data_IF_105629076192
#
_entry.id   IF_105629076192
#
_cell.length_a   1.000
_cell.length_b   1.000
_cell.length_c   1.000
_cell.angle_alpha   90.00
_cell.angle_beta   90.00
_cell.angle_gamma   90.00
#
_symmetry.space_group_name_H-M   'P 1'
#
loop_
_entity.id
_entity.type
_entity.pdbx_description
1 polymer ?
#
# COMPACT_ATOMS: atom_id res chain seq x y z
N UNK A 1 73.04 -50.38 4.79
CA UNK A 1 72.63 -49.79 3.50
C UNK A 1 71.49 -50.70 2.93
N UNK A 2 69.92 -50.30 2.98
CA UNK A 2 68.49 -51.02 2.76
C UNK A 2 67.56 -49.96 2.95
N UNK A 3 66.92 -49.53 2.19
CA UNK A 3 65.86 -48.52 1.49
C UNK A 3 65.01 -49.02 2.16
N UNK A 4 64.31 -48.89 3.15
CA UNK A 4 62.89 -48.32 3.40
C UNK A 4 62.19 -47.43 3.40
N UNK A 5 61.86 -47.08 2.02
CA UNK A 5 60.76 -45.87 1.36
C UNK A 5 59.62 -46.23 1.12
N UNK A 6 58.85 -46.21 2.48
CA UNK A 6 57.37 -45.77 2.74
C UNK A 6 56.93 -45.50 1.41
N UNK A 7 55.51 -46.36 1.23
CA UNK A 7 54.46 -45.43 0.72
C UNK A 7 53.96 -44.02 0.73
N UNK A 8 53.58 -43.27 0.23
CA UNK A 8 52.80 -41.99 0.70
C UNK A 8 52.03 -42.00 -1.01
N UNK A 9 51.22 -42.89 -1.26
CA UNK A 9 50.19 -42.36 -2.15
C UNK A 9 49.30 -41.17 -1.36
N UNK A 10 50.06 -40.06 -1.82
CA UNK A 10 49.31 -38.63 -2.10
C UNK A 10 47.86 -38.48 -2.41
N UNK A 11 46.80 -39.27 -1.95
CA UNK A 11 45.41 -38.94 -2.67
C UNK A 11 44.79 -37.25 -2.17
N UNK A 12 45.17 -36.42 -2.33
CA UNK A 12 44.73 -35.13 -2.75
C UNK A 12 42.97 -35.20 -2.81
N UNK A 13 42.28 -35.35 -1.41
CA UNK A 13 40.99 -35.43 -1.59
C UNK A 13 41.05 -33.51 -1.04
N UNK A 14 39.97 -33.20 -3.04
CA UNK A 14 39.70 -31.70 -2.51
C UNK A 14 38.54 -31.99 -1.71
N UNK A 15 38.21 -31.68 -0.56
CA UNK A 15 36.93 -31.60 0.11
C UNK A 15 36.52 -30.05 0.00
N UNK A 16 35.82 -30.33 -1.38
CA UNK A 16 34.54 -29.06 -1.93
C UNK A 16 33.75 -28.72 -0.67
N UNK A 17 34.24 -27.69 0.78
CA UNK A 17 33.01 -26.78 1.17
C UNK A 17 31.84 -26.12 0.17
N UNK A 18 30.73 -27.59 -0.32
CA UNK A 18 29.52 -26.76 -0.77
C UNK A 18 28.69 -26.04 0.50
N UNK A 19 29.09 -24.45 0.23
CA UNK A 19 27.97 -23.65 1.15
C UNK A 19 26.45 -24.13 1.23
N UNK A 20 25.36 -24.35 1.75
CA UNK A 20 24.28 -23.99 1.55
C UNK A 20 23.95 -22.61 0.88
N UNK A 21 23.67 -22.46 -0.45
CA UNK A 21 23.20 -21.50 -0.67
C UNK A 21 21.79 -21.18 -0.14
N UNK A 22 21.78 -20.44 0.22
CA UNK A 22 20.33 -19.81 0.83
C UNK A 22 19.58 -19.77 -0.18
N UNK A 23 18.47 -20.45 -0.68
CA UNK A 23 17.58 -20.89 -1.89
C UNK A 23 16.85 -19.47 -1.39
N UNK A 24 16.25 -18.90 -3.29
CA UNK A 24 15.57 -17.57 -3.21
C UNK A 24 13.92 -18.08 -2.53
N UNK A 25 13.82 -18.92 -2.37
CA UNK A 25 12.21 -19.50 -1.61
C UNK A 25 13.05 -19.84 0.05
N UNK A 26 14.01 -20.12 0.37
CA UNK A 26 14.52 -19.54 2.33
C UNK A 26 14.53 -17.99 2.09
N UNK A 27 14.92 -17.14 1.49
CA UNK A 27 15.04 -15.58 2.03
C UNK A 27 13.71 -15.18 1.59
N UNK A 28 12.72 -15.56 0.49
CA UNK A 28 11.43 -15.31 0.48
C UNK A 28 10.09 -15.61 1.76
N UNK A 29 11.09 -16.46 2.22
CA UNK A 29 10.07 -16.97 3.25
C UNK A 29 10.51 -16.87 4.62
N UNK A 30 11.88 -15.79 4.75
CA UNK A 30 12.05 -15.32 6.15
C UNK A 30 11.91 -13.89 5.71
N UNK A 31 11.67 -12.93 4.59
CA UNK A 31 11.22 -11.30 4.40
C UNK A 31 9.67 -11.79 4.23
N UNK A 32 8.91 -12.03 5.54
CA UNK A 32 7.36 -11.24 5.62
C UNK A 32 7.07 -10.09 5.00
N UNK A 33 6.42 -10.10 3.92
CA UNK A 33 5.99 -8.78 3.27
C UNK A 33 5.76 -7.56 4.86
N UNK A 34 6.36 -6.66 4.22
CA UNK A 34 6.23 -5.75 5.62
C UNK A 34 4.90 -4.77 4.81
N UNK A 35 3.52 -5.58 5.23
CA UNK A 35 2.09 -5.42 5.03
C UNK A 35 2.45 -4.02 5.92
N UNK A 36 2.09 -2.83 5.30
CA UNK A 36 1.51 -0.94 6.05
C UNK A 36 0.76 -1.95 6.93
N UNK A 37 1.20 -1.08 8.24
CA UNK A 37 0.25 -0.98 8.95
C UNK A 37 -0.95 -0.11 9.21
N UNK A 38 -1.85 -0.47 8.90
CA UNK A 38 -3.56 0.06 8.57
C UNK A 38 -3.65 1.15 9.72
N UNK A 39 -4.18 2.21 8.97
CA UNK A 39 -4.22 3.59 10.28
C UNK A 39 -5.60 3.05 11.25
N UNK A 40 -5.82 4.63 12.15
CA UNK A 40 -6.94 4.06 13.05
C UNK A 40 -8.40 4.42 11.68
N UNK A 41 -9.37 2.83 11.72
CA UNK A 41 -10.32 3.35 11.22
C UNK A 41 -11.18 4.20 11.49
N UNK A 42 -11.12 4.85 13.00
CA UNK A 42 -12.26 5.96 13.83
C UNK A 42 -12.15 7.22 13.11
N UNK A 43 -10.65 7.71 12.81
CA UNK A 43 -9.84 8.72 12.78
C UNK A 43 -9.55 9.28 10.82
N UNK A 44 -9.38 8.02 10.10
CA UNK A 44 -8.69 7.62 9.21
C UNK A 44 -9.53 8.45 7.86
N UNK A 45 -8.90 9.50 7.28
CA UNK A 45 -9.55 10.72 6.78
C UNK A 45 -10.09 11.65 7.16
N UNK A 46 -10.65 11.60 7.98
CA UNK A 46 -11.95 12.59 8.55
C UNK A 46 -10.94 13.50 9.99
N UNK A 47 -10.17 13.30 10.08
CA UNK A 47 -9.27 14.71 11.33
C UNK A 47 -8.33 14.65 10.31
N UNK A 48 -7.91 15.37 10.76
CA UNK A 48 -6.11 16.74 9.97
C UNK A 48 -4.76 15.54 10.44
N UNK A 49 -5.39 15.02 11.61
CA UNK A 49 -3.86 14.11 12.02
C UNK A 49 -3.83 13.01 11.43
N UNK A 50 -4.68 12.83 10.56
CA UNK A 50 -4.88 11.24 10.16
C UNK A 50 -5.45 11.40 8.34
N UNK A 51 -5.03 12.29 7.68
CA UNK A 51 -5.60 12.71 6.58
C UNK A 51 -5.32 10.93 5.69
N UNK A 52 -6.13 11.24 4.11
CA UNK A 52 -5.81 10.58 2.71
C UNK A 52 -4.56 10.73 1.92
N UNK A 53 -3.40 10.15 2.24
CA UNK A 53 -2.35 10.55 1.66
C UNK A 53 -1.73 10.12 0.41
N UNK A 54 -2.81 10.75 -0.50
CA UNK A 54 -3.54 10.11 -2.13
C UNK A 54 -2.20 10.07 -2.76
N UNK A 55 -0.94 11.57 -2.53
CA UNK A 55 0.06 11.83 -3.35
C UNK A 55 -0.48 12.52 -4.78
N UNK A 56 0.35 12.52 -5.53
CA UNK A 56 0.35 12.90 -6.99
C UNK A 56 -0.30 13.67 -7.37
N UNK A 57 -0.48 14.56 -6.94
CA UNK A 57 -1.66 16.04 -6.79
C UNK A 57 -3.02 15.56 -7.16
N UNK A 58 -3.57 16.91 -8.35
CA UNK A 58 -4.49 16.55 -8.85
C UNK A 58 -4.74 15.23 -9.29
N UNK A 59 -4.04 14.57 -9.76
CA UNK A 59 -4.41 13.05 -10.48
C UNK A 59 -4.63 12.26 -9.80
N UNK A 60 -3.64 11.83 -8.25
CA UNK A 60 -4.42 11.29 -6.73
C UNK A 60 -5.45 11.20 -6.59
N UNK A 61 -5.83 12.75 -5.81
CA UNK A 61 -7.06 13.58 -5.80
C UNK A 61 -8.21 12.40 -6.44
N UNK A 62 -8.01 13.27 -7.71
CA UNK A 62 -9.08 12.76 -8.90
C UNK A 62 -9.26 10.91 -8.72
N UNK A 63 -8.29 10.44 -8.72
CA UNK A 63 -8.32 8.96 -9.13
C UNK A 63 -8.89 8.53 -7.63
N UNK A 64 -8.14 8.99 -6.28
CA UNK A 64 -8.65 8.16 -5.22
C UNK A 64 -10.73 8.68 -4.47
N UNK A 65 -10.99 9.91 -5.33
CA UNK A 65 -12.81 9.91 -5.50
C UNK A 65 -13.10 9.26 -6.68
N UNK A 66 -12.63 8.93 -7.64
CA UNK A 66 -12.92 8.19 -8.85
C UNK A 66 -13.45 6.47 -8.20
N UNK A 67 -12.72 6.29 -7.40
CA UNK A 67 -12.49 4.59 -6.42
C UNK A 67 -13.67 4.85 -5.42
N UNK A 68 -13.45 5.81 -4.84
CA UNK A 68 -14.62 5.77 -3.40
C UNK A 68 -15.77 5.30 -3.70
N UNK A 69 -16.52 5.03 -2.70
CA UNK A 69 -17.81 4.28 -2.93
C UNK A 69 -18.80 4.41 -1.58
N UNK A 70 -19.96 4.66 -1.34
CA UNK A 70 -21.07 4.28 -0.13
C UNK A 70 -20.35 2.30 0.25
N UNK A 71 -21.08 2.14 1.28
CA UNK A 71 -21.07 0.77 1.85
C UNK A 71 -21.47 -0.41 1.11
N UNK A 72 -22.46 0.05 -0.07
CA UNK A 72 -22.72 -0.82 -0.87
C UNK A 72 -22.55 -0.58 -1.96
N UNK A 73 -21.64 0.25 -2.25
CA UNK A 73 -20.67 0.50 -3.95
C UNK A 73 -21.74 1.36 -4.80
N UNK A 74 -21.98 2.70 -3.89
CA UNK A 74 -23.48 3.95 -3.82
C UNK A 74 -21.66 4.47 -5.02
N UNK A 75 -22.24 5.75 -5.93
CA UNK A 75 -21.13 6.30 -6.60
C UNK A 75 -21.10 7.18 -5.12
N UNK A 76 -20.06 8.19 -5.22
CA UNK A 76 -19.79 9.11 -4.34
C UNK A 76 -20.12 10.93 -5.26
N UNK A 77 -20.77 11.66 -4.77
CA UNK A 77 -20.52 12.51 -5.42
C UNK A 77 -19.58 13.08 -4.26
N UNK A 78 -18.69 14.39 -4.48
CA UNK A 78 -17.99 15.01 -3.61
C UNK A 78 -17.79 16.43 -4.18
N UNK A 79 -16.86 17.75 -2.77
CA UNK A 79 -16.73 19.00 -3.53
C UNK A 79 -15.67 18.98 -2.57
N UNK A 80 -14.60 20.09 -3.20
CA UNK A 80 -13.48 20.94 -2.13
C UNK A 80 -14.16 22.08 -1.49
N UNK A 81 -13.95 21.98 -0.39
CA UNK A 81 -14.26 22.95 0.48
C UNK A 81 -13.05 23.77 0.38
N UNK A 82 -12.28 23.82 0.50
CA UNK A 82 -11.02 24.72 0.69
C UNK A 82 -9.60 24.23 1.40
N UNK A 83 -8.34 24.80 1.42
CA UNK A 83 -7.20 24.47 2.32
C UNK A 83 -7.36 24.64 3.66
N UNK A 84 -6.72 23.55 4.65
CA UNK A 84 -6.58 23.50 5.83
C UNK A 84 -5.09 23.48 6.13
N UNK A 85 -4.78 23.07 7.57
CA UNK A 85 -3.68 22.49 7.75
C UNK A 85 -2.24 22.25 7.32
N UNK A 86 -1.40 23.22 7.57
CA UNK A 86 -0.26 23.15 7.37
C UNK A 86 0.77 21.89 8.28
N UNK A 87 1.46 20.96 7.53
CA UNK A 87 1.92 19.75 7.70
C UNK A 87 3.15 20.22 7.25
N UNK A 88 4.28 19.61 7.77
CA UNK A 88 5.88 19.38 7.74
C UNK A 88 6.06 17.95 7.88
N UNK A 89 6.17 17.10 6.98
CA UNK A 89 6.49 15.82 6.72
C UNK A 89 8.20 15.63 6.55
N UNK A 90 8.78 15.16 7.36
CA UNK A 90 10.72 14.47 7.53
C UNK A 90 10.39 12.86 6.97
N UNK A 91 10.99 12.67 6.09
CA UNK A 91 11.15 11.21 5.51
C UNK A 91 12.64 11.30 5.35
N UNK A 92 13.19 10.05 4.28
CA UNK A 92 14.84 9.83 4.60
C UNK A 92 15.35 10.48 3.26
N UNK A 93 14.28 10.96 2.68
CA UNK A 93 14.67 11.78 0.65
C UNK A 93 14.69 13.22 1.18
N UNK A 94 14.16 13.83 2.23
CA UNK A 94 13.95 15.58 2.60
C UNK A 94 12.98 15.56 3.53
N UNK A 95 12.35 16.66 3.59
CA UNK A 95 11.31 17.52 4.46
C UNK A 95 10.50 18.27 3.39
N UNK A 96 8.96 17.51 3.20
CA UNK A 96 8.16 18.35 2.38
C UNK A 96 7.06 18.47 3.04
N UNK A 97 6.71 19.98 2.55
CA UNK A 97 5.55 20.86 3.45
C UNK A 97 4.46 20.84 2.56
N UNK A 98 3.19 20.81 3.12
CA UNK A 98 2.11 21.19 2.50
C UNK A 98 1.07 21.55 3.47
N UNK A 99 -0.40 21.81 2.54
CA UNK A 99 -1.38 22.26 2.90
C UNK A 99 -2.45 21.07 3.03
N UNK A 100 -3.55 20.44 3.69
CA UNK A 100 -4.30 19.37 3.38
C UNK A 100 -5.60 20.08 2.90
N UNK A 101 -5.92 19.69 1.71
CA UNK A 101 -7.66 20.39 1.15
C UNK A 101 -8.84 19.50 1.47
N UNK A 102 -9.37 20.20 2.34
CA UNK A 102 -10.84 19.65 2.68
C UNK A 102 -11.64 19.27 1.66
N UNK A 103 -12.33 18.52 1.73
CA UNK A 103 -13.69 17.82 0.67
C UNK A 103 -15.12 17.30 1.82
N UNK A 104 -16.02 18.09 1.21
CA UNK A 104 -17.41 17.47 1.27
C UNK A 104 -17.72 16.08 0.78
N UNK A 105 -18.20 15.31 1.09
CA UNK A 105 -18.21 13.94 0.42
C UNK A 105 -19.47 13.55 1.01
N UNK A 106 -20.18 13.04 -0.16
CA UNK A 106 -21.74 12.47 0.46
C UNK A 106 -21.89 11.39 -0.51
N UNK A 107 -22.77 10.17 -0.55
CA UNK A 107 -23.53 8.99 -1.41
C UNK A 107 -24.83 9.08 -1.22
N UNK A 108 -25.46 8.12 -2.24
CA UNK A 108 -27.45 8.55 -1.75
C UNK A 108 -27.60 7.03 -0.60
N UNK A 109 -28.63 7.65 0.07
CA UNK A 109 -28.91 7.00 1.86
C UNK A 109 -27.56 7.40 2.98
N UNK A 110 -27.08 8.42 2.62
CA UNK A 110 -26.03 9.12 3.76
C UNK A 110 -26.71 10.47 4.39
N UNK A 111 -27.40 9.79 5.44
CA UNK A 111 -28.17 11.23 6.51
C UNK A 111 -27.26 12.49 6.63
N UNK A 112 -25.77 12.69 6.39
CA UNK A 112 -25.06 13.91 6.54
C UNK A 112 -23.48 13.30 5.57
N UNK A 113 -23.43 14.68 5.11
CA UNK A 113 -22.34 14.42 4.31
C UNK A 113 -20.95 14.28 5.48
N UNK A 114 -19.54 13.74 4.75
CA UNK A 114 -18.30 13.21 5.14
C UNK A 114 -17.31 14.52 4.95
N UNK A 115 -16.75 15.10 6.17
CA UNK A 115 -15.68 15.85 5.62
C UNK A 115 -14.41 15.06 5.74
N UNK A 116 -13.67 14.85 4.96
CA UNK A 116 -12.33 14.13 4.46
C UNK A 116 -11.22 15.49 4.37
N UNK A 117 -10.29 15.17 4.97
CA UNK A 117 -8.78 15.92 4.88
C UNK A 117 -7.77 14.93 3.53
N UNK A 118 -7.17 15.66 2.75
CA UNK A 118 -6.73 14.78 2.04
C UNK A 118 -5.45 15.18 1.64
N UNK A 119 -4.40 14.63 1.63
CA UNK A 119 -3.05 15.59 1.54
C UNK A 119 -2.57 14.85 -0.21
N UNK A 120 -2.33 15.93 -1.62
CA UNK A 120 -2.57 15.44 -2.58
C UNK A 120 -0.41 15.37 -2.92
N UNK A 121 0.22 15.71 -1.81
CA UNK A 121 1.91 15.77 -1.83
C UNK A 121 2.33 14.60 -1.74
N UNK A 122 2.21 13.87 -0.30
CA UNK A 122 2.74 13.20 0.12
C UNK A 122 2.09 11.47 -0.21
N UNK A 123 2.36 10.78 -0.90
CA UNK A 123 2.34 9.55 -1.20
C UNK A 123 2.05 8.22 -0.25
N UNK A 124 1.05 7.80 0.43
CA UNK A 124 0.74 6.50 1.37
C UNK A 124 0.45 5.18 0.82
N UNK A 125 0.18 4.61 1.66
CA UNK A 125 -1.10 3.20 1.50
C UNK A 125 -2.10 4.08 1.95
N UNK A 126 -3.07 3.70 1.11
CA UNK A 126 -4.87 4.64 0.75
C UNK A 126 -5.37 3.25 1.14
N UNK A 127 -6.74 3.67 1.63
CA UNK A 127 -7.60 3.02 2.37
C UNK A 127 -9.01 3.97 2.40
N UNK A 128 -10.53 3.37 2.50
CA UNK A 128 -11.42 3.99 2.78
C UNK A 128 -11.84 4.39 3.83
N UNK A 129 -11.91 5.52 4.23
CA UNK A 129 -12.49 6.15 5.51
C UNK A 129 -13.96 5.27 6.00
N UNK A 130 -14.52 5.15 6.74
CA UNK A 130 -15.05 4.54 8.12
C UNK A 130 -16.31 4.49 6.98
N UNK A 131 -17.17 3.58 6.72
CA UNK A 131 -18.12 3.76 6.37
C UNK A 131 -18.23 4.17 4.83
N UNK A 132 -17.28 4.24 4.73
CA UNK A 132 -16.98 4.11 2.45
C UNK A 132 -16.26 2.57 2.06
N UNK A 133 -15.89 2.29 0.94
CA UNK A 133 -15.13 1.45 0.97
C UNK A 133 -14.50 1.68 -0.92
N UNK A 134 -13.30 1.24 -1.55
CA UNK A 134 -12.44 1.56 -2.27
C UNK A 134 -12.96 0.38 -3.60
N UNK A 135 -13.38 0.69 -4.41
CA UNK A 135 -13.35 -0.02 -5.64
C UNK A 135 -12.58 -0.96 -6.31
N UNK A 136 -12.73 -2.21 -6.18
CA UNK A 136 -11.86 -3.05 -6.61
C UNK A 136 -10.35 -3.06 -5.31
N UNK A 137 -10.93 -2.91 -3.91
CA UNK A 137 -10.14 -3.13 -2.60
C UNK A 137 -10.67 -3.96 -2.28
N UNK A 138 -9.77 -4.76 -1.17
CA UNK A 138 -9.96 -5.34 0.00
C UNK A 138 -11.37 -5.44 0.78
N UNK A 139 -12.08 -4.01 0.66
CA UNK A 139 -13.05 -3.70 1.86
C UNK A 139 -13.64 -3.73 0.67
N UNK A 140 -13.93 -3.89 -0.61
CA UNK A 140 -15.12 -3.74 -1.79
C UNK A 140 -16.36 -4.90 -1.37
N UNK A 141 -17.24 -4.44 -1.22
CA UNK A 141 -18.15 -5.28 -1.70
C UNK A 141 -18.12 -6.24 -2.58
N UNK A 142 -18.64 -7.61 -2.05
CA UNK A 142 -18.10 -8.43 -3.54
C UNK A 142 -19.27 -7.67 -4.53
N UNK A 143 -18.51 -8.16 -5.84
CA UNK A 143 -19.08 -7.02 -6.78
C UNK A 143 -20.59 -8.18 -7.35
N UNK A 144 -21.28 -7.27 -7.84
CA UNK A 144 -23.09 -7.65 -7.94
C UNK A 144 -22.56 -8.94 -8.90
N UNK A 145 -23.56 -9.93 -8.52
CA UNK A 145 -23.51 -10.88 -9.51
C UNK A 145 -23.27 -10.68 -10.92
N UNK A 146 -22.63 -11.30 -12.28
CA UNK A 146 -22.65 -10.71 -13.12
C UNK A 146 -21.64 -10.22 -13.83
N UNK A 147 -20.53 -9.51 -13.20
CA UNK A 147 -19.37 -8.84 -13.38
C UNK A 147 -18.25 -8.97 -13.65
N UNK A 148 -17.87 -10.69 -14.54
CA UNK A 148 -16.70 -11.18 -14.90
C UNK A 148 -16.17 -10.36 -15.60
N UNK A 149 -14.93 -10.06 -15.62
CA UNK A 149 -13.69 -9.29 -16.40
C UNK A 149 -14.56 -10.01 -18.12
N UNK A 150 -14.52 -9.63 -19.12
CA UNK A 150 -14.41 -9.84 -20.44
C UNK A 150 -12.92 -10.13 -20.73
N UNK A 151 -12.35 -11.71 -20.35
CA UNK A 151 -10.50 -11.44 -20.64
C UNK A 151 -10.59 -11.57 -22.20
N UNK A 152 -10.57 -10.61 -22.98
CA UNK A 152 -9.84 -10.88 -24.38
C UNK A 152 -8.63 -11.13 -24.60
N UNK A 153 -8.18 -12.68 -24.65
CA UNK A 153 -7.23 -12.93 -25.10
C UNK A 153 -7.13 -12.57 -26.14
N UNK A 154 -5.81 -11.97 -26.91
CA UNK A 154 -5.19 -11.82 -28.09
C UNK A 154 -4.49 -12.31 -28.68
#
# INVERSE_FOLDING_TARGET
MSLFRFACAGVLALTACASPGTSFEDVMRRTQPLTPKRPDPMTYGTRPENPVRVGWGDKGVSAYFGLLRGPQGQPVAWRRMGDCCEFTQVDGQGTEKGKLSIFEVTYEGLDTPVVLYVDAYTGGSVYAPWGFVLKGGPDAPAAPPGTEPDIIEL
#
